data_IF_995559462928
#
_entry.id   IF_995559462928
#
_cell.length_a   1.000
_cell.length_b   1.000
_cell.length_c   1.000
_cell.angle_alpha   90.00
_cell.angle_beta   90.00
_cell.angle_gamma   90.00
#
_symmetry.space_group_name_H-M   'P 1'
#
loop_
_entity.id
_entity.type
_entity.pdbx_description
1 polymer ?
#
# COMPACT_ATOMS: atom_id res chain seq x y z
N UNK A 1 20.68 0.87 10.45
CA UNK A 1 19.34 0.12 10.57
C UNK A 1 18.33 0.77 9.90
N UNK A 2 17.05 0.27 9.29
CA UNK A 2 16.18 0.85 8.44
C UNK A 2 14.89 0.53 8.95
N UNK A 3 13.92 1.07 9.08
CA UNK A 3 12.49 1.02 9.20
C UNK A 3 11.53 1.13 8.00
N UNK A 4 10.24 0.28 8.31
CA UNK A 4 9.36 0.18 6.96
C UNK A 4 8.12 0.99 7.48
N UNK A 5 8.09 2.04 6.79
CA UNK A 5 6.48 2.12 7.50
C UNK A 5 5.17 2.02 6.21
N UNK A 6 4.07 1.78 6.52
CA UNK A 6 2.93 1.63 5.41
C UNK A 6 2.00 2.89 5.37
N UNK A 7 2.22 3.61 3.92
CA UNK A 7 1.54 4.24 3.77
C UNK A 7 0.73 4.17 2.42
N UNK A 8 -0.76 4.92 2.27
CA UNK A 8 -1.60 5.08 1.10
C UNK A 8 -2.73 4.94 1.70
N UNK A 9 -3.88 5.08 0.74
CA UNK A 9 -5.13 4.46 1.25
C UNK A 9 -5.94 3.65 1.56
N UNK A 10 -5.39 2.04 1.05
CA UNK A 10 -4.78 0.80 1.56
C UNK A 10 -4.66 0.99 3.08
N UNK A 11 -4.43 1.90 3.64
CA UNK A 11 -3.31 2.12 5.56
C UNK A 11 -5.10 2.29 6.03
N UNK A 12 -5.18 1.83 7.16
CA UNK A 12 -5.84 1.91 8.17
C UNK A 12 -5.25 3.47 9.01
N UNK A 13 -5.94 4.12 9.65
CA UNK A 13 -6.17 5.43 10.30
C UNK A 13 -5.09 4.90 11.48
N UNK A 14 -4.88 4.31 11.70
CA UNK A 14 -3.84 3.66 12.32
C UNK A 14 -2.31 4.46 13.25
N UNK A 15 -1.60 4.72 14.46
CA UNK A 15 0.00 5.28 14.50
C UNK A 15 0.60 4.72 13.52
N UNK A 16 1.96 5.61 13.89
CA UNK A 16 3.15 5.09 13.57
C UNK A 16 3.52 3.81 13.93
N UNK A 17 3.55 3.07 15.03
CA UNK A 17 4.03 2.81 15.76
C UNK A 17 3.34 1.33 15.29
N UNK A 18 2.14 1.01 14.88
CA UNK A 18 0.86 0.38 14.90
C UNK A 18 0.89 0.06 13.33
N UNK A 19 1.30 0.30 12.37
CA UNK A 19 2.29 0.14 11.11
C UNK A 19 3.49 0.41 10.64
N UNK A 20 4.60 0.38 11.25
CA UNK A 20 5.84 0.30 10.57
C UNK A 20 6.41 -1.55 11.34
N UNK A 21 7.30 -1.36 10.64
CA UNK A 21 8.31 -2.86 10.24
C UNK A 21 9.93 -2.34 10.88
N UNK A 22 9.84 -2.25 12.38
CA UNK A 22 11.62 -1.79 12.25
C UNK A 22 11.38 -1.15 13.49
N UNK A 23 12.94 -0.48 14.04
CA UNK A 23 14.35 -0.98 13.62
C UNK A 23 14.53 -1.72 13.22
N UNK A 24 15.09 -2.28 12.00
CA UNK A 24 15.48 -3.71 11.99
C UNK A 24 17.07 -3.42 11.23
N UNK A 25 18.36 -4.23 12.23
CA UNK A 25 19.48 -4.18 11.29
C UNK A 25 19.46 -5.39 10.58
N UNK A 26 19.68 -4.95 8.85
CA UNK A 26 20.07 -6.26 8.01
C UNK A 26 21.14 -6.82 7.67
N UNK A 27 22.34 -6.55 8.63
CA UNK A 27 23.64 -7.36 8.53
C UNK A 27 23.31 -8.20 8.92
N UNK A 28 22.53 -9.30 9.95
CA UNK A 28 22.68 -10.14 10.18
C UNK A 28 22.07 -10.80 9.22
N UNK A 29 20.71 -10.80 9.12
CA UNK A 29 19.44 -11.43 8.59
C UNK A 29 18.88 -10.70 7.10
N UNK A 30 18.36 -11.04 6.49
CA UNK A 30 17.35 -10.42 5.65
C UNK A 30 16.02 -9.82 5.80
N UNK A 31 15.26 -9.36 5.60
CA UNK A 31 13.81 -8.87 5.84
C UNK A 31 12.86 -9.28 5.31
N UNK A 32 12.52 -10.66 5.38
CA UNK A 32 10.73 -10.80 4.58
C UNK A 32 9.75 -10.02 4.90
N UNK A 33 9.32 -9.81 4.02
CA UNK A 33 8.21 -8.62 3.94
C UNK A 33 6.96 -9.71 3.32
N UNK A 34 5.91 -9.66 3.88
CA UNK A 34 4.37 -10.39 3.48
C UNK A 34 3.66 -11.46 4.36
N UNK A 35 2.02 -11.12 4.04
CA UNK A 35 1.25 -11.69 4.59
C UNK A 35 1.80 -12.97 5.82
N UNK A 36 2.88 -13.57 5.95
CA UNK A 36 2.82 -14.74 6.49
C UNK A 36 3.92 -14.25 7.33
N UNK A 37 4.91 -13.62 7.10
CA UNK A 37 5.94 -12.75 7.98
C UNK A 37 5.59 -11.63 9.29
N UNK A 38 4.47 -10.88 8.74
CA UNK A 38 4.06 -10.06 9.48
C UNK A 38 2.39 -10.15 9.55
N UNK A 39 1.66 -11.41 10.12
CA UNK A 39 0.45 -11.56 9.49
C UNK A 39 -0.77 -10.02 10.88
N UNK A 40 -0.13 -10.17 11.63
CA UNK A 40 -0.73 -9.27 12.92
C UNK A 40 -0.84 -7.54 12.46
N UNK A 41 0.69 -7.10 11.85
CA UNK A 41 0.67 -5.69 11.06
C UNK A 41 -0.11 -5.63 10.47
N UNK A 42 0.14 -6.46 9.05
CA UNK A 42 -0.86 -6.36 7.89
C UNK A 42 -2.77 -6.51 8.39
N UNK A 43 -2.97 -7.04 9.10
CA UNK A 43 -4.24 -7.14 9.51
C UNK A 43 -4.47 -5.86 10.23
N UNK A 44 -3.88 -5.26 11.20
CA UNK A 44 -4.53 -3.90 12.48
C UNK A 44 -3.96 -2.75 11.52
N UNK A 45 -3.17 -2.95 10.20
CA UNK A 45 -2.89 -1.47 9.71
C UNK A 45 -2.86 -1.52 7.87
N UNK A 46 -3.75 -2.76 7.67
CA UNK A 46 -4.16 -2.24 6.30
C UNK A 46 -5.22 -3.04 5.87
N UNK A 47 -6.50 -2.46 4.96
CA UNK A 47 -8.48 -2.56 4.57
C UNK A 47 -8.36 -4.20 4.22
N UNK A 48 -9.04 -4.38 4.12
CA UNK A 48 -9.66 -5.74 3.89
C UNK A 48 -9.51 -6.17 2.41
N UNK A 49 -9.75 -5.45 1.93
CA UNK A 49 -9.75 -4.78 0.03
C UNK A 49 -8.40 -4.96 -0.35
N UNK A 50 -7.42 -3.91 0.50
CA UNK A 50 -6.03 -4.20 0.16
C UNK A 50 -4.99 -5.57 0.14
N UNK A 51 -5.86 -6.10 1.43
CA UNK A 51 -5.01 -7.21 1.93
C UNK A 51 -4.79 -8.59 1.07
N UNK A 52 -6.05 -8.55 -0.28
CA UNK A 52 -5.53 -9.33 -0.99
C UNK A 52 -4.62 -9.68 -1.50
N UNK A 53 -4.00 -8.62 -2.12
CA UNK A 53 -3.02 -7.91 -2.97
C UNK A 53 -1.47 -8.32 -2.40
N UNK A 54 -1.56 -8.61 -0.80
CA UNK A 54 -0.24 -8.81 -0.34
C UNK A 54 -0.33 -10.48 -0.87
N UNK A 55 0.62 -10.67 -1.27
CA UNK A 55 1.53 -12.20 -1.25
C UNK A 55 1.81 -12.83 0.16
N UNK A 56 1.65 -14.14 -0.03
CA UNK A 56 2.58 -14.76 1.33
C UNK A 56 4.22 -13.93 1.62
N UNK A 57 4.43 -14.35 0.58
CA UNK A 57 5.83 -14.13 0.49
C UNK A 57 6.29 -12.37 -0.80
N UNK A 58 6.26 -11.45 -0.20
CA UNK A 58 6.02 -10.37 -1.44
C UNK A 58 7.26 -9.43 -2.13
N UNK A 59 8.10 -9.52 -0.61
CA UNK A 59 9.53 -9.28 -1.47
C UNK A 59 11.03 -8.99 -0.20
N UNK A 60 11.82 -9.18 -0.54
CA UNK A 60 13.02 -9.34 0.63
C UNK A 60 13.89 -8.17 0.65
N UNK A 61 14.31 -7.81 1.42
CA UNK A 61 15.61 -6.74 1.99
C UNK A 61 16.65 -7.29 2.01
N UNK A 62 17.80 -7.54 1.77
CA UNK A 62 18.88 -7.88 2.02
C UNK A 62 20.31 -6.68 1.93
N UNK A 63 21.48 -6.48 2.70
CA UNK A 63 22.60 -5.98 2.93
C UNK A 63 23.05 -7.18 1.90
N UNK A 64 23.94 -6.82 0.64
CA UNK A 64 24.73 -7.18 0.39
C UNK A 64 25.81 -6.60 -0.61
N UNK A 65 27.39 -7.28 0.41
CA UNK A 65 28.24 -6.34 -0.37
C UNK A 65 28.23 -5.18 0.32
N UNK A 66 27.42 -4.63 0.76
CA UNK A 66 27.26 -3.08 1.49
C UNK A 66 26.20 -1.82 1.43
N UNK A 67 25.32 -2.92 -0.20
CA UNK A 67 24.60 -2.23 -0.60
C UNK A 67 22.70 -2.59 -0.25
N UNK A 68 22.14 -1.71 -0.02
CA UNK A 68 20.39 -2.38 0.28
C UNK A 68 20.21 -2.59 -1.06
N UNK A 69 19.51 -3.97 -0.95
CA UNK A 69 18.90 -4.59 -2.31
C UNK A 69 17.87 -4.83 -1.66
N UNK A 70 16.68 -4.81 -2.50
CA UNK A 70 15.34 -5.57 -3.10
C UNK A 70 15.09 -6.31 -3.76
N UNK A 71 14.02 -7.53 -3.69
CA UNK A 71 14.60 -8.56 -4.24
C UNK A 71 12.69 -8.72 -4.30
N UNK A 72 12.56 -9.11 -5.64
CA UNK A 72 10.71 -9.38 -5.73
C UNK A 72 10.32 -10.49 -5.60
N UNK A 73 9.51 -11.59 -4.71
CA UNK A 73 9.19 -12.35 -4.67
C UNK A 73 7.68 -12.98 -4.92
N UNK A 74 6.91 -12.10 -5.43
CA UNK A 74 5.71 -11.73 -6.07
C UNK A 74 5.44 -11.80 -7.22
N UNK A 75 4.27 -12.64 -7.95
CA UNK A 75 3.95 -11.64 -9.81
C UNK A 75 3.32 -10.94 -9.27
N UNK A 76 2.63 -10.56 -8.00
CA UNK A 76 1.97 -8.98 -8.04
C UNK A 76 2.80 -7.85 -8.22
N UNK A 77 2.57 -7.32 -8.95
CA UNK A 77 2.84 -6.10 -10.09
C UNK A 77 3.83 -4.96 -8.39
N UNK A 78 5.28 -4.81 -8.35
CA UNK A 78 6.02 -4.20 -7.40
C UNK A 78 6.76 -3.20 -8.25
N UNK A 79 6.90 -1.74 -7.73
CA UNK A 79 7.23 -0.71 -8.20
C UNK A 79 8.57 -0.43 -6.79
N UNK A 80 9.79 -0.19 -7.60
CA UNK A 80 11.01 1.32 -6.74
C UNK A 80 10.34 2.53 -7.71
N UNK A 81 10.09 3.11 -6.54
CA UNK A 81 9.84 4.76 -6.75
C UNK A 81 10.84 5.64 -5.82
N UNK A 82 11.78 6.21 -6.49
CA UNK A 82 12.38 7.55 -5.93
C UNK A 82 12.06 8.42 -6.73
N UNK A 83 11.81 9.98 -5.62
CA UNK A 83 11.78 11.31 -6.01
C UNK A 83 12.55 11.78 -7.23
N UNK A 84 11.73 12.42 -8.19
CA UNK A 84 12.53 12.92 -9.25
C UNK A 84 12.79 11.73 -10.48
N UNK A 85 12.27 10.80 -10.11
CA UNK A 85 12.86 9.58 -10.92
C UNK A 85 11.57 9.28 -11.53
N UNK A 86 11.64 8.04 -12.85
CA UNK A 86 10.40 7.36 -12.97
C UNK A 86 10.51 6.30 -12.39
N UNK A 87 9.20 5.31 -11.88
CA UNK A 87 9.08 4.34 -10.80
C UNK A 87 9.97 3.06 -12.07
N UNK A 88 10.19 2.02 -11.52
CA UNK A 88 10.77 1.23 -12.19
C UNK A 88 10.19 -0.46 -11.83
N UNK A 89 9.58 -0.52 -12.54
CA UNK A 89 8.55 -2.23 -12.32
C UNK A 89 9.76 -3.26 -11.59
N UNK A 90 9.45 -4.04 -11.22
CA UNK A 90 10.24 -5.54 -10.78
C UNK A 90 9.63 -6.46 -10.95
N UNK A 91 10.04 -7.46 -11.93
CA UNK A 91 9.20 -9.19 -12.74
C UNK A 91 9.34 -9.69 -10.96
N UNK A 92 9.01 -10.66 -10.64
CA UNK A 92 9.59 -11.51 -9.58
C UNK A 92 10.86 -12.39 -10.38
N UNK A 93 11.69 -12.09 -9.58
CA UNK A 93 13.15 -12.43 -8.72
C UNK A 93 14.10 -11.80 -9.43
N UNK A 94 13.69 -10.38 -9.92
CA UNK A 94 14.28 -9.09 -9.81
C UNK A 94 15.05 -8.65 -8.90
N UNK A 95 16.37 -7.94 -8.78
CA UNK A 95 17.03 -7.84 -8.10
C UNK A 95 17.11 -6.18 -8.07
N UNK A 96 16.57 -4.88 -7.56
CA UNK A 96 17.30 -3.42 -7.00
C UNK A 96 18.02 -3.00 -6.32
N UNK A 97 19.10 -1.98 -6.37
CA UNK A 97 19.12 -1.70 -5.45
C UNK A 97 17.97 -0.01 -4.97
N UNK A 98 18.14 -0.05 -3.32
CA UNK A 98 17.24 0.91 -3.07
C UNK A 98 17.72 1.66 -1.80
N UNK A 99 17.29 2.28 -1.63
CA UNK A 99 18.16 3.46 -0.70
C UNK A 99 16.78 4.18 0.25
N UNK A 100 17.20 4.29 1.74
CA UNK A 100 16.45 5.17 2.61
C UNK A 100 16.20 6.67 1.66
N UNK A 101 14.75 6.69 1.92
CA UNK A 101 13.48 7.50 1.15
C UNK A 101 13.19 7.29 -0.16
N UNK A 102 13.19 5.83 -0.69
CA UNK A 102 12.68 5.32 -1.48
C UNK A 102 11.29 4.29 -1.13
N UNK A 103 10.46 4.70 -1.98
CA UNK A 103 8.91 3.85 -2.15
C UNK A 103 8.90 2.64 -2.69
N UNK A 104 8.29 1.40 -2.11
CA UNK A 104 8.04 0.15 -2.50
C UNK A 104 6.49 0.39 -2.89
N UNK A 105 6.19 0.62 -4.02
CA UNK A 105 4.66 0.77 -4.64
C UNK A 105 4.12 -0.90 -4.79
N UNK A 106 2.84 -1.33 -4.28
CA UNK A 106 2.22 -2.78 -4.30
C UNK A 106 0.66 -2.35 -5.18
N UNK A 107 1.23 -3.50 -6.34
CA UNK A 107 -0.24 -3.60 -7.09
C UNK A 107 -1.47 -3.67 -6.77
N UNK A 108 -2.41 -2.90 -6.35
CA UNK A 108 -3.81 -3.84 -5.43
C UNK A 108 -4.88 -4.02 -6.47
N UNK A 109 -4.74 -4.30 -7.57
CA UNK A 109 -5.27 -4.86 -8.66
C UNK A 109 -6.44 -3.32 -9.43
N UNK A 110 -6.84 -3.96 -10.21
CA UNK A 110 -7.25 -2.77 -11.39
C UNK A 110 -6.51 -2.74 -12.14
N UNK A 111 -7.17 -0.94 -12.49
CA UNK A 111 -6.45 -0.12 -13.49
C UNK A 111 -4.67 0.22 -13.20
N UNK A 112 -4.12 -0.34 -11.64
CA UNK A 112 -2.83 -0.14 -11.06
C UNK A 112 -2.09 -1.02 -11.85
N UNK A 113 -2.00 -1.26 -12.65
CA UNK A 113 -0.80 -1.34 -14.06
C UNK A 113 -0.37 -0.22 -13.98
N UNK A 114 -1.02 1.13 -13.90
CA UNK A 114 -0.55 2.30 -13.41
C UNK A 114 0.37 2.57 -11.86
N UNK A 115 1.77 2.63 -11.95
CA UNK A 115 2.51 3.19 -11.02
C UNK A 115 2.49 4.07 -9.96
N UNK A 116 1.48 5.27 -10.21
CA UNK A 116 0.51 6.54 -9.88
C UNK A 116 -0.37 5.82 -8.73
N UNK A 117 -1.49 4.96 -9.19
CA UNK A 117 -2.38 4.15 -8.69
C UNK A 117 -1.82 3.61 -7.56
N UNK A 118 -0.86 2.89 -7.65
CA UNK A 118 -0.16 1.60 -6.44
C UNK A 118 0.45 2.63 -5.45
N UNK A 119 0.48 4.23 -5.78
CA UNK A 119 1.75 5.07 -4.87
C UNK A 119 0.76 5.54 -3.97
N UNK A 120 -0.68 5.81 -4.43
CA UNK A 120 -1.77 6.46 -3.52
C UNK A 120 -2.31 5.37 -2.92
N UNK A 121 -2.34 3.94 -3.39
CA UNK A 121 -3.14 2.91 -2.52
C UNK A 121 -2.55 2.20 -1.39
N UNK A 122 -1.57 1.97 -1.95
CA UNK A 122 -0.54 0.94 -0.86
C UNK A 122 1.07 0.99 -1.02
N UNK A 123 2.04 1.66 -0.38
CA UNK A 123 3.51 1.77 -0.76
C UNK A 123 4.01 1.44 0.72
N UNK A 124 5.27 0.85 0.81
CA UNK A 124 6.14 0.94 1.59
C UNK A 124 6.84 2.31 1.57
N UNK A 125 7.27 3.03 2.52
CA UNK A 125 8.39 4.34 2.67
C UNK A 125 9.39 3.73 3.55
N UNK A 126 10.37 3.63 2.81
CA UNK A 126 12.13 3.19 3.86
C UNK A 126 12.85 4.08 4.18
N UNK A 127 12.59 4.49 5.34
CA UNK A 127 12.93 4.77 6.29
C UNK A 127 14.73 4.86 7.05
N UNK A 128 15.62 5.33 7.07
CA UNK A 128 16.93 5.24 7.91
C UNK A 128 16.52 5.31 9.17
N UNK A 129 16.57 4.39 10.16
CA UNK A 129 16.18 4.22 11.89
C UNK A 129 16.88 5.88 12.20
N UNK A 130 18.03 6.76 11.89
CA UNK A 130 17.87 7.94 12.48
C UNK A 130 16.83 8.93 12.41
N UNK A 131 16.25 8.68 11.37
CA UNK A 131 15.29 9.82 10.73
C UNK A 131 13.55 9.80 11.30
N UNK A 132 13.56 9.11 12.09
CA UNK A 132 11.97 9.21 12.93
C UNK A 132 12.15 10.18 14.11
N UNK A 133 13.75 10.29 14.92
CA UNK A 133 12.99 10.93 16.21
C UNK A 133 12.92 12.97 15.53
N UNK A 134 13.20 13.27 14.61
CA UNK A 134 12.71 15.56 14.56
C UNK A 134 11.30 15.04 14.15
N UNK A 135 10.97 14.45 14.26
CA UNK A 135 8.74 14.45 13.37
C UNK A 135 7.93 14.75 14.49
N UNK A 136 7.97 14.84 15.73
CA UNK A 136 7.04 14.48 16.65
C UNK A 136 6.48 15.86 18.06
N UNK A 137 7.62 17.00 17.95
CA UNK A 137 7.82 18.12 18.71
C UNK A 137 6.96 19.30 18.25
N UNK A 138 6.81 19.11 16.90
CA UNK A 138 6.43 20.61 16.18
C UNK A 138 5.23 21.12 16.21
N UNK A 139 3.59 20.17 16.31
CA UNK A 139 2.95 20.71 16.76
C UNK A 139 1.91 21.20 18.05
N UNK A 140 3.04 21.41 19.18
CA UNK A 140 2.55 22.24 20.49
C UNK A 140 1.85 22.94 20.57
N UNK A 141 2.79 23.84 19.71
CA UNK A 141 3.26 25.65 20.28
C UNK A 141 2.51 26.09 19.16
N UNK A 142 0.95 26.95 18.85
CA UNK A 142 0.72 28.22 18.44
C UNK A 142 -0.80 28.34 18.15
N UNK A 143 -1.20 28.08 19.43
CA UNK A 143 -2.73 27.78 19.96
C UNK A 143 -3.14 28.65 20.77
N UNK A 144 -2.30 30.16 21.37
CA UNK A 144 -2.89 31.35 21.73
C UNK A 144 -2.63 32.74 20.72
N UNK A 145 -4.00 33.25 20.38
CA UNK A 145 -4.31 34.63 20.27
C UNK A 145 -4.19 34.76 18.72
N UNK A 146 -5.98 34.69 18.37
CA UNK A 146 -5.92 35.88 18.14
C UNK A 146 -7.87 35.53 17.63
N UNK A 147 -8.52 36.41 18.68
CA UNK A 147 -10.30 36.72 18.02
C UNK A 147 -9.75 37.07 16.88
N UNK A 148 -10.84 36.76 16.11
CA UNK A 148 -11.70 37.53 14.83
C UNK A 148 -12.81 37.11 14.90
N UNK A 149 -14.15 37.33 15.34
CA UNK A 149 -15.61 37.58 14.97
C UNK A 149 -15.62 37.42 13.45
N UNK A 150 -16.44 36.76 12.99
CA UNK A 150 -17.05 36.53 11.44
C UNK A 150 -18.74 36.02 11.90
N UNK A 151 -19.47 37.15 11.26
CA UNK A 151 -21.13 37.30 11.86
C UNK A 151 -21.63 36.17 11.32
N UNK A 152 -22.76 35.92 11.74
CA UNK A 152 -23.76 34.86 11.76
C UNK A 152 -23.93 35.21 10.39
N UNK A 153 -24.25 34.02 9.16
CA UNK A 153 -24.89 33.98 7.94
C UNK A 153 -26.25 33.24 7.90
N UNK A 154 -27.63 34.43 7.49
CA UNK A 154 -28.93 33.19 7.71
C UNK A 154 -28.95 31.93 6.78
N UNK A 155 -29.60 30.77 7.39
CA UNK A 155 -29.76 30.23 6.65
C UNK A 155 -31.08 30.52 6.11
N UNK A 156 -31.28 30.69 4.80
CA UNK A 156 -32.62 30.57 4.03
C UNK A 156 -32.34 29.54 2.59
N UNK A 157 -33.15 28.19 2.49
CA UNK A 157 -33.34 28.53 1.44
C UNK A 157 -33.50 26.58 1.04
N UNK A 158 -34.30 25.96 1.05
CA UNK A 158 -34.96 25.22 0.17
C UNK A 158 -34.43 23.54 0.17
N UNK A 159 -35.33 22.56 0.69
CA UNK A 159 -35.31 21.40 0.43
C UNK A 159 -36.24 21.17 -1.14
N UNK A 160 -35.17 20.72 -2.32
CA UNK A 160 -35.88 20.02 -3.10
C UNK A 160 -35.73 18.57 -2.88
N UNK A 161 -37.14 17.79 -2.73
CA UNK A 161 -37.03 16.35 -3.01
C UNK A 161 -36.75 15.83 -4.20
N UNK A 162 -35.64 15.28 -4.26
CA UNK A 162 -35.63 14.88 -5.25
C UNK A 162 -35.45 13.09 -5.59
N UNK A 163 -36.87 13.11 -6.49
CA UNK A 163 -37.19 11.42 -7.04
C UNK A 163 -36.37 10.54 -7.34
N UNK A 164 -36.35 9.31 -6.36
CA UNK A 164 -35.51 8.12 -6.38
C UNK A 164 -35.57 7.54 -7.41
N UNK A 165 -34.48 7.33 -8.33
CA UNK A 165 -34.77 5.86 -9.60
C UNK A 165 -35.04 4.82 -9.26
N UNK A 166 -36.23 4.56 -10.12
CA UNK A 166 -36.56 3.07 -10.31
C UNK A 166 -35.52 2.30 -10.20
N UNK A 167 -35.34 1.00 -9.19
CA UNK A 167 -34.10 0.20 -10.05
C UNK A 167 -34.53 -0.74 -10.49
N UNK A 168 -33.80 -0.97 -11.77
CA UNK A 168 -34.14 -1.52 -12.52
C UNK A 168 -34.16 -3.11 -12.57
N UNK A 169 -34.19 -4.25 -12.89
CA UNK A 169 -34.47 -5.85 -12.50
C UNK A 169 -32.84 -6.04 -12.95
N UNK A 170 -32.15 -7.11 -11.92
CA UNK A 170 -30.81 -7.31 -12.32
C UNK A 170 -31.53 -8.88 -13.57
N UNK A 171 -31.09 -8.98 -14.63
CA UNK A 171 -31.05 -9.84 -15.89
C UNK A 171 -30.00 -10.58 -15.41
N UNK A 172 -30.83 -12.09 -15.23
CA UNK A 172 -30.04 -13.11 -15.23
C UNK A 172 -28.97 -13.56 -15.43
N UNK A 173 -27.89 -13.43 -15.79
CA UNK A 173 -26.57 -14.18 -16.49
C UNK A 173 -26.84 -15.27 -16.36
N UNK A 174 -27.30 -16.59 -17.23
CA UNK A 174 -26.95 -18.16 -16.81
C UNK A 174 -25.49 -18.22 -17.40
N UNK A 175 -25.00 -18.75 -16.61
CA UNK A 175 -23.11 -18.94 -16.38
C UNK A 175 -23.01 -20.75 -16.61
N UNK A 176 -24.16 -21.41 -16.67
CA UNK A 176 -24.21 -22.88 -17.07
C UNK A 176 -23.14 -23.58 -18.54
N UNK A 177 -22.66 -22.50 -19.16
CA UNK A 177 -22.12 -23.53 -20.22
C UNK A 177 -21.01 -23.27 -20.63
N UNK A 178 -20.12 -23.53 -19.93
CA UNK A 178 -18.80 -22.78 -19.92
C UNK A 178 -17.54 -23.91 -18.97
N UNK A 179 -18.29 -25.15 -18.72
CA UNK A 179 -17.30 -26.38 -18.29
C UNK A 179 -17.60 -27.97 -18.70
N UNK A 180 -16.54 -27.54 -20.05
CA UNK A 180 -16.23 -28.92 -20.53
C UNK A 180 -15.19 -29.28 -21.47
N UNK A 181 -14.29 -28.23 -21.72
CA UNK A 181 -13.19 -28.26 -22.71
C UNK A 181 -11.82 -28.70 -22.45
N UNK A 182 -11.39 -28.40 -20.60
CA UNK A 182 -9.79 -28.84 -20.41
C UNK A 182 -9.93 -30.30 -20.42
N UNK A 183 -10.77 -31.05 -20.25
CA UNK A 183 -10.31 -33.02 -20.22
C UNK A 183 -9.95 -33.66 -21.65
N UNK A 184 -9.38 -32.58 -22.69
CA UNK A 184 -9.36 -33.62 -23.93
C UNK A 184 -7.75 -33.48 -24.04
N UNK A 185 -6.98 -32.61 -23.63
CA UNK A 185 -5.68 -32.71 -23.26
C UNK A 185 -4.73 -33.94 -23.04
N UNK A 186 -4.97 -35.04 -23.22
CA UNK A 186 -4.36 -36.35 -23.25
C UNK A 186 -2.59 -36.23 -22.71
N UNK A 187 -2.68 -35.42 -21.44
CA UNK A 187 -1.15 -35.72 -20.97
C UNK A 187 -1.47 -37.07 -19.71
N UNK A 188 -0.59 -37.51 -20.82
CA UNK A 188 -0.20 -39.14 -20.07
C UNK A 188 1.54 -38.69 -19.24
N UNK A 189 1.52 -39.16 -17.91
CA UNK A 189 2.40 -40.04 -17.74
C UNK A 189 2.45 -41.29 -17.07
#
# INVERSE_FOLDING_TARGET
EIVLELRGEGVLRVPPDQRQIGPVSLADRPLLVGRRHQPELHRRAVTKDCLQFLSRDHFRLALEAGELRLLALTSNPIWRDRDGTRPVELARGDVIEILPGDRILLGTGGDASLAEDARRSLCWHLLAAGDVAEGEDAEAEDRHGSASLRAPVPLDGVLQEGRAPLLGEPRSVDYSDRRDEFAKSGFRY
#
